data_IF_547462971156
#
_entry.id   IF_547462971156
#
_cell.length_a   1.000
_cell.length_b   1.000
_cell.length_c   1.000
_cell.angle_alpha   90.00
_cell.angle_beta   90.00
_cell.angle_gamma   90.00
#
_symmetry.space_group_name_H-M   'P 1'
#
loop_
_entity.id
_entity.type
_entity.pdbx_description
1 polymer ?
#
# COMPACT_ATOMS: atom_id res chain seq x y z
N UNK A 1 -25.14 13.36 -2.74
CA UNK A 1 -23.88 11.96 -2.04
C UNK A 1 -23.66 11.23 -3.42
N UNK A 2 -22.40 10.71 -3.50
CA UNK A 2 -21.54 10.21 -4.66
C UNK A 2 -20.26 9.99 -3.81
N UNK A 3 -20.33 8.07 -2.95
CA UNK A 3 -19.55 8.43 -2.40
C UNK A 3 -18.19 7.58 -3.26
N UNK A 4 -17.34 9.05 -3.59
CA UNK A 4 -15.79 9.12 -3.48
C UNK A 4 -15.25 8.09 -2.36
N UNK A 5 -15.44 7.08 -2.72
CA UNK A 5 -13.84 6.52 -1.33
C UNK A 5 -12.91 7.39 -1.38
N UNK A 6 -12.31 7.09 -0.03
CA UNK A 6 -10.97 8.26 0.43
C UNK A 6 -9.97 8.52 -0.79
N UNK A 7 -9.96 9.11 -1.18
CA UNK A 7 -8.81 9.31 -2.78
C UNK A 7 -7.53 8.83 -2.12
N UNK A 8 -7.22 7.46 -1.82
CA UNK A 8 -5.74 7.52 -1.94
C UNK A 8 -4.50 8.25 -2.38
N UNK A 9 -4.00 9.03 -1.33
CA UNK A 9 -2.84 9.94 -2.47
C UNK A 9 -1.98 8.85 -3.18
N UNK A 10 -1.93 9.56 -3.76
CA UNK A 10 -1.55 8.99 -5.76
C UNK A 10 -0.05 8.35 -5.63
N UNK A 11 0.95 9.10 -4.58
CA UNK A 11 2.07 8.25 -3.87
C UNK A 11 1.49 6.62 -4.07
N UNK A 12 0.78 6.73 -3.31
CA UNK A 12 0.15 5.07 -2.65
C UNK A 12 -0.13 4.17 -3.68
N UNK A 13 -1.06 4.92 -4.55
CA UNK A 13 -1.60 4.32 -5.33
C UNK A 13 -0.60 3.90 -6.68
N UNK A 14 0.52 4.57 -6.88
CA UNK A 14 1.76 4.51 -7.61
C UNK A 14 2.53 3.50 -7.60
N UNK A 15 2.48 3.42 -6.23
CA UNK A 15 3.05 2.28 -5.69
C UNK A 15 3.32 0.87 -5.62
N UNK A 16 1.75 0.82 -4.81
CA UNK A 16 1.07 -0.09 -4.84
C UNK A 16 0.23 -0.99 -5.92
N UNK A 17 0.10 -0.40 -7.01
CA UNK A 17 -0.19 -0.98 -8.42
C UNK A 17 1.39 -2.03 -8.60
N UNK A 18 2.31 -1.57 -8.77
CA UNK A 18 3.83 -2.00 -9.36
C UNK A 18 3.87 -3.49 -8.25
N UNK A 19 3.90 -2.99 -7.27
CA UNK A 19 3.93 -4.16 -6.01
C UNK A 19 2.83 -5.40 -6.57
N UNK A 20 1.74 -5.06 -6.36
CA UNK A 20 0.75 -5.96 -6.54
C UNK A 20 0.88 -7.05 -8.35
N UNK A 21 0.92 -6.15 -9.21
CA UNK A 21 1.22 -6.77 -10.27
C UNK A 21 2.58 -7.88 -9.96
N UNK A 22 3.63 -7.30 -9.71
CA UNK A 22 4.94 -8.06 -9.38
C UNK A 22 4.60 -9.43 -8.90
N UNK A 23 3.75 -9.13 -7.55
CA UNK A 23 3.21 -10.46 -6.81
C UNK A 23 2.40 -11.29 -7.58
N UNK A 24 1.48 -10.99 -8.35
CA UNK A 24 0.45 -11.43 -8.92
C UNK A 24 1.21 -12.14 -9.66
N UNK A 25 2.34 -11.62 -10.63
CA UNK A 25 2.86 -12.55 -11.79
C UNK A 25 3.48 -13.72 -10.96
N UNK A 26 3.94 -13.30 -10.24
CA UNK A 26 5.37 -14.29 -8.99
C UNK A 26 4.72 -15.37 -8.59
N UNK A 27 2.79 -15.32 -8.38
CA UNK A 27 2.22 -15.89 -7.86
C UNK A 27 1.60 -16.57 -8.77
N UNK A 28 1.60 -16.29 -10.30
CA UNK A 28 0.86 -17.18 -11.58
C UNK A 28 1.90 -18.10 -11.81
N UNK A 29 3.23 -17.33 -11.84
CA UNK A 29 4.23 -18.59 -11.93
C UNK A 29 4.55 -19.87 -11.21
N UNK A 30 4.77 -19.17 -9.92
CA UNK A 30 4.60 -20.65 -8.55
C UNK A 30 3.52 -21.59 -8.87
N UNK A 31 1.99 -20.92 -9.65
CA UNK A 31 1.40 -21.88 -9.31
C UNK A 31 1.42 -22.77 -10.74
N UNK A 32 1.65 -22.32 -11.61
CA UNK A 32 1.68 -22.95 -12.96
C UNK A 32 3.25 -24.50 -12.90
N UNK A 33 4.15 -23.76 -12.24
CA UNK A 33 5.07 -24.58 -11.61
C UNK A 33 5.14 -25.23 -10.72
N UNK A 34 4.13 -25.37 -9.88
CA UNK A 34 3.50 -26.51 -9.00
C UNK A 34 2.72 -27.48 -9.74
N UNK A 35 1.85 -26.86 -10.42
CA UNK A 35 1.59 -27.46 -11.58
C UNK A 35 1.72 -28.26 -12.42
N UNK A 36 2.83 -27.74 -12.82
CA UNK A 36 3.51 -28.89 -14.03
C UNK A 36 4.30 -29.90 -12.86
N UNK A 37 5.12 -29.83 -12.06
CA UNK A 37 5.67 -30.88 -11.39
C UNK A 37 4.81 -32.02 -10.10
N UNK A 38 3.42 -31.29 -10.42
CA UNK A 38 2.36 -32.19 -9.89
C UNK A 38 1.87 -33.73 -11.37
N UNK A 39 1.81 -32.78 -12.49
CA UNK A 39 1.72 -33.79 -13.35
C UNK A 39 2.92 -34.66 -13.81
N UNK A 40 3.83 -34.15 -13.58
CA UNK A 40 5.07 -34.79 -13.28
C UNK A 40 5.61 -35.81 -12.26
N UNK A 41 5.31 -35.37 -11.06
CA UNK A 41 5.16 -36.22 -9.73
C UNK A 41 4.33 -38.04 -9.49
N UNK A 42 3.10 -37.64 -10.47
CA UNK A 42 2.14 -38.79 -10.51
C UNK A 42 1.33 -38.87 -9.07
N UNK A 43 1.74 -38.24 -8.60
CA UNK A 43 0.99 -38.70 -7.07
C UNK A 43 -0.39 -37.30 -6.81
N UNK A 44 -1.30 -37.99 -7.38
CA UNK A 44 -2.80 -37.09 -7.40
C UNK A 44 -3.30 -36.12 -6.15
N UNK A 45 -2.52 -36.78 -4.94
CA UNK A 45 -2.81 -36.35 -3.79
C UNK A 45 -2.07 -34.94 -3.11
N UNK A 46 -0.71 -34.92 -3.66
CA UNK A 46 0.48 -34.05 -3.49
C UNK A 46 -0.42 -32.81 -4.07
N UNK A 47 -0.83 -33.16 -5.47
CA UNK A 47 -1.26 -32.17 -6.54
C UNK A 47 -2.49 -30.88 -5.86
N UNK A 48 -3.20 -31.50 -5.54
CA UNK A 48 -3.97 -31.14 -4.52
C UNK A 48 -4.22 -30.28 -3.35
N UNK A 49 -3.63 -30.75 -2.80
CA UNK A 49 -2.66 -29.74 -1.55
C UNK A 49 -2.38 -28.72 -2.14
N UNK A 50 -1.27 -28.68 -2.80
CA UNK A 50 -0.79 -27.61 -3.27
C UNK A 50 -1.75 -26.59 -3.97
N UNK A 51 -2.36 -27.19 -4.97
CA UNK A 51 -3.31 -26.08 -5.53
C UNK A 51 -4.43 -25.67 -4.62
N UNK A 52 -4.76 -26.27 -3.34
CA UNK A 52 -5.59 -25.60 -2.42
C UNK A 52 -4.77 -24.95 -0.83
N UNK A 53 -3.83 -25.17 -1.22
CA UNK A 53 -2.91 -24.52 -0.33
C UNK A 53 -2.44 -22.55 -0.23
N UNK A 54 -2.07 -23.28 -1.71
CA UNK A 54 -1.56 -22.12 -2.02
C UNK A 54 -2.29 -20.81 -2.08
N UNK A 55 -3.51 -20.66 -2.97
CA UNK A 55 -4.10 -19.17 -3.01
C UNK A 55 -4.75 -19.17 -1.45
N UNK A 56 -4.90 -19.66 -0.54
CA UNK A 56 -5.60 -19.49 0.58
C UNK A 56 -4.15 -18.45 1.40
N UNK A 57 -2.89 -18.77 0.99
CA UNK A 57 -1.84 -18.19 1.68
C UNK A 57 -1.68 -16.30 1.49
N UNK A 58 -1.72 -16.59 0.30
CA UNK A 58 -1.47 -15.66 -0.52
C UNK A 58 -2.10 -14.28 -0.35
N UNK A 59 -3.72 -14.24 0.19
CA UNK A 59 -4.20 -12.99 0.64
C UNK A 59 -3.66 -12.44 2.00
N UNK A 60 -3.68 -13.82 2.83
CA UNK A 60 -2.82 -13.42 3.73
C UNK A 60 -1.56 -12.80 3.95
N UNK A 61 -0.29 -13.24 3.20
CA UNK A 61 0.36 -12.53 2.75
C UNK A 61 0.47 -10.84 2.18
N UNK A 62 -0.14 -10.83 1.48
CA UNK A 62 -0.90 -9.53 0.91
C UNK A 62 -1.14 -8.26 1.70
N UNK A 63 -2.35 -8.68 2.79
CA UNK A 63 -2.70 -8.19 3.53
C UNK A 63 -1.37 -7.74 4.72
N UNK A 64 -0.92 -8.82 5.24
CA UNK A 64 0.29 -8.72 6.29
C UNK A 64 1.13 -7.28 5.76
N UNK A 65 1.71 -7.70 4.04
CA UNK A 65 2.71 -6.72 3.64
C UNK A 65 2.07 -5.48 3.60
N UNK A 66 0.95 -4.99 3.12
CA UNK A 66 0.17 -4.06 2.78
C UNK A 66 -0.17 -3.27 4.42
N UNK A 67 -0.61 -4.01 5.16
CA UNK A 67 -0.92 -3.65 7.11
C UNK A 67 0.84 -2.85 7.18
N UNK A 68 1.50 -3.78 7.42
CA UNK A 68 3.04 -3.44 7.52
C UNK A 68 3.37 -1.72 6.84
N UNK A 69 3.10 -1.76 5.50
CA UNK A 69 3.33 -0.47 5.11
C UNK A 69 2.29 0.43 5.64
N UNK A 70 0.97 0.61 5.57
CA UNK A 70 0.52 1.68 6.20
C UNK A 70 1.22 2.06 7.86
N UNK A 71 1.53 0.92 8.50
CA UNK A 71 2.03 1.09 10.36
C UNK A 71 3.61 2.00 10.18
N UNK A 72 4.06 1.41 8.58
CA UNK A 72 5.22 2.52 8.23
C UNK A 72 5.04 4.29 8.22
N UNK A 73 3.99 3.93 7.05
CA UNK A 73 3.39 5.62 6.99
C UNK A 73 2.95 5.99 7.99
N UNK A 74 1.94 5.25 8.61
CA UNK A 74 1.49 6.44 9.51
C UNK A 74 2.57 6.79 10.26
N UNK A 75 3.22 5.85 10.85
CA UNK A 75 4.59 6.26 12.02
C UNK A 75 5.32 7.63 10.93
N UNK A 76 5.49 7.66 9.89
CA UNK A 76 6.50 8.34 9.37
C UNK A 76 5.44 9.95 9.70
N UNK A 77 4.34 9.66 8.93
CA UNK A 77 3.47 11.01 8.91
C UNK A 77 3.10 11.60 10.55
N UNK A 78 2.95 10.98 10.96
CA UNK A 78 2.90 10.95 12.57
C UNK A 78 4.01 12.07 13.32
N UNK A 79 5.41 11.05 12.65
CA UNK A 79 6.61 11.97 12.88
C UNK A 79 6.92 13.55 12.74
N UNK A 80 6.27 13.60 11.46
CA UNK A 80 6.08 14.98 10.76
C UNK A 80 4.95 15.61 10.63
N UNK A 81 4.12 15.49 12.26
CA UNK A 81 3.15 16.24 12.63
C UNK A 81 1.84 16.50 11.49
N UNK A 82 2.08 15.25 10.76
CA UNK A 82 0.59 15.49 9.67
C UNK A 82 1.39 16.09 8.57
N UNK A 83 2.71 16.88 8.31
CA UNK A 83 3.38 17.52 7.57
C UNK A 83 4.41 16.44 6.28
N UNK A 84 3.35 15.52 5.74
CA UNK A 84 4.19 14.72 4.51
C UNK A 84 3.73 14.97 3.43
N UNK A 85 4.16 15.26 2.39
CA UNK A 85 3.26 15.32 0.81
C UNK A 85 2.78 13.91 0.54
N UNK A 86 1.65 13.75 0.53
CA UNK A 86 0.79 13.23 -0.01
C UNK A 86 1.17 12.49 -1.17
N UNK A 87 2.27 12.54 -2.21
CA UNK A 87 2.42 12.26 -3.80
C UNK A 87 4.09 12.04 -3.67
N UNK A 88 4.88 12.75 -2.91
CA UNK A 88 6.39 12.45 -2.81
C UNK A 88 7.05 12.32 -1.62
N UNK A 89 5.94 12.01 -0.88
CA UNK A 89 6.55 11.51 1.30
C UNK A 89 7.06 12.32 1.30
N UNK A 90 7.67 13.91 0.60
CA UNK A 90 8.70 14.91 1.00
C UNK A 90 8.35 15.35 2.62
N UNK A 91 8.97 15.39 3.37
CA UNK A 91 8.61 16.05 4.65
C UNK A 91 8.42 18.03 4.33
N UNK A 92 7.47 18.26 4.92
CA UNK A 92 6.82 19.61 4.40
C UNK A 92 6.71 20.54 5.89
N UNK A 93 7.60 20.28 6.72
CA UNK A 93 8.00 20.64 8.19
C UNK A 93 8.87 21.87 8.42
N UNK A 94 9.73 22.29 7.64
CA UNK A 94 10.54 23.14 7.27
C UNK A 94 10.51 24.23 5.92
N UNK A 95 9.19 23.83 5.09
CA UNK A 95 9.57 24.81 3.83
C UNK A 95 8.35 26.29 4.47
N UNK A 96 9.03 27.41 3.42
CA UNK A 96 8.75 28.57 3.08
C UNK A 96 7.76 28.86 2.58
N UNK A 97 7.05 27.87 1.78
CA UNK A 97 6.41 28.29 0.45
C UNK A 97 5.29 27.10 0.47
N UNK A 98 3.80 27.27 0.14
CA UNK A 98 2.71 26.22 0.05
C UNK A 98 3.23 25.18 -0.86
N UNK A 99 3.88 24.81 -1.59
CA UNK A 99 4.25 24.14 -2.47
C UNK A 99 5.29 23.01 -2.07
N UNK A 100 5.13 21.85 -2.47
CA UNK A 100 6.61 20.99 -2.13
C UNK A 100 7.48 21.39 -3.16
N UNK A 101 8.81 20.85 -2.68
CA UNK A 101 9.42 21.71 -3.51
C UNK A 101 10.16 20.50 -4.65
N UNK A 102 9.73 19.10 -4.09
CA UNK A 102 9.97 18.16 -5.17
C UNK A 102 9.15 17.94 -6.33
N UNK A 103 7.59 17.59 -6.20
CA UNK A 103 6.87 17.71 -6.96
C UNK A 103 6.07 19.33 -7.19
N UNK A 104 6.45 20.23 -6.90
CA UNK A 104 5.85 21.63 -7.26
C UNK A 104 4.42 21.55 -7.21
N UNK A 105 4.02 20.57 -6.05
CA UNK A 105 2.12 20.63 -6.08
C UNK A 105 1.68 21.67 -4.66
N UNK A 106 1.00 22.50 -5.22
CA UNK A 106 0.44 22.78 -3.96
C UNK A 106 -0.32 22.01 -2.64
N UNK A 107 0.28 22.49 -1.68
CA UNK A 107 0.22 21.64 0.10
C UNK A 107 0.31 22.88 0.65
N UNK A 108 -1.22 23.15 1.27
CA UNK A 108 -1.05 23.93 2.16
C UNK A 108 -0.84 23.19 3.17
N UNK A 109 -0.06 23.72 4.73
CA UNK A 109 -0.19 22.64 6.14
C UNK A 109 -1.78 21.92 6.59
N UNK A 110 -2.84 22.97 6.27
CA UNK A 110 -3.89 22.29 6.48
C UNK A 110 -4.61 21.33 5.52
N UNK A 111 -4.20 21.65 4.25
CA UNK A 111 -5.04 20.93 2.65
C UNK A 111 -3.55 19.02 3.27
N UNK A 112 -2.82 19.45 3.40
CA UNK A 112 -1.69 18.26 3.64
C UNK A 112 -2.50 17.45 5.33
N UNK A 113 -2.49 17.89 5.92
CA UNK A 113 -3.12 17.31 7.26
C UNK A 113 -4.89 16.55 6.52
N UNK A 114 -5.18 17.20 6.41
CA UNK A 114 -6.90 16.72 5.76
C UNK A 114 -6.95 15.73 4.86
N UNK A 115 -5.72 15.77 3.92
CA UNK A 115 -5.78 14.77 3.07
C UNK A 115 -5.29 13.56 3.76
N UNK A 116 -4.08 13.21 4.77
CA UNK A 116 -4.02 12.28 5.67
C UNK A 116 -5.04 11.50 6.29
N UNK A 117 -5.87 12.79 7.06
CA UNK A 117 -7.48 12.01 7.86
C UNK A 117 -8.09 11.60 6.92
N UNK A 118 -8.44 12.10 5.70
CA UNK A 118 -9.23 11.29 4.46
C UNK A 118 -8.99 10.43 4.30
N UNK A 119 -7.42 9.73 4.27
CA UNK A 119 -6.75 8.28 3.81
C UNK A 119 -7.17 7.75 4.70
N UNK A 120 -7.41 8.13 6.17
CA UNK A 120 -7.25 7.26 7.27
C UNK A 120 -6.02 6.88 7.98
N UNK A 121 -4.81 7.90 7.56
CA UNK A 121 -3.73 7.25 7.91
C UNK A 121 -2.71 8.39 9.48
N UNK A 122 -3.45 9.21 9.71
CA UNK A 122 -3.59 10.23 10.53
C UNK A 122 -4.44 10.34 11.04
N UNK A 123 -4.35 10.58 12.57
CA UNK A 123 -5.81 11.22 13.17
C UNK A 123 -4.99 12.13 13.93
N UNK A 124 -5.93 13.21 14.32
CA UNK A 124 -5.39 14.58 14.76
C UNK A 124 -5.23 14.49 16.48
N UNK A 125 -4.06 14.57 16.93
CA UNK A 125 -3.79 14.64 18.53
C UNK A 125 -4.86 15.39 19.13
N UNK A 126 -5.23 16.70 18.33
CA UNK A 126 -5.46 17.76 19.17
C UNK A 126 -6.94 18.18 19.09
N UNK A 127 -7.65 16.75 18.38
CA UNK A 127 -9.09 16.36 18.48
C UNK A 127 -9.49 15.56 19.63
N UNK A 128 -8.09 14.61 20.58
CA UNK A 128 -8.57 13.88 21.74
C UNK A 128 -8.60 14.33 22.91
#
# INVERSE_FOLDING_TARGET
MGAFGPRLPAAQLRSDRKIGTWLLIGYIAAFLAAALLAQLAGGKVVALTLVAVIPMTLPIGLIWAMSRRHKDLATRVAAHHGLLCPECEYPLDHRDSDRCPECGRVATDETVRAAWIEAGVWEDPDKN
#
